data_IF_360266080235
#
_entry.id   IF_360266080235
#
_cell.length_a   1.000
_cell.length_b   1.000
_cell.length_c   1.000
_cell.angle_alpha   90.00
_cell.angle_beta   90.00
_cell.angle_gamma   90.00
#
_symmetry.space_group_name_H-M   'P 1'
#
loop_
_entity.id
_entity.type
_entity.pdbx_description
1 polymer ?
#
# COMPACT_ATOMS: atom_id res chain seq x y z
N UNK A 1 -10.79 -4.26 5.22
CA UNK A 1 -9.31 -5.61 5.31
C UNK A 1 -9.12 -4.35 6.41
N UNK A 2 -8.40 -4.89 7.07
CA UNK A 2 -7.61 -3.94 8.66
C UNK A 2 -6.56 -4.05 8.48
N UNK A 3 -5.74 -2.86 8.09
CA UNK A 3 -4.29 -2.56 8.12
C UNK A 3 -3.70 -2.26 9.86
N UNK A 4 -2.35 -3.13 9.91
CA UNK A 4 -1.60 -2.58 11.10
C UNK A 4 -0.54 -1.67 10.70
N UNK A 5 -0.48 -0.98 11.56
CA UNK A 5 0.93 0.12 11.46
C UNK A 5 2.02 -0.86 11.53
N UNK A 6 3.08 -0.65 11.11
CA UNK A 6 4.26 -1.31 11.76
C UNK A 6 5.25 -0.11 12.51
N UNK A 7 5.59 -0.43 13.49
CA UNK A 7 6.05 0.45 14.78
C UNK A 7 7.36 -0.32 14.52
N UNK A 8 8.44 0.78 14.78
CA UNK A 8 10.13 0.27 14.56
C UNK A 8 10.84 1.56 14.97
N UNK A 9 12.18 1.19 14.84
CA UNK A 9 13.12 2.22 15.98
C UNK A 9 13.59 3.50 14.36
N UNK A 10 12.62 3.41 13.37
CA UNK A 10 12.93 4.48 12.57
C UNK A 10 11.05 4.99 12.56
N UNK A 11 11.12 6.28 14.06
CA UNK A 11 9.97 6.96 13.90
C UNK A 11 9.10 7.49 13.20
N UNK A 12 10.25 7.83 11.73
CA UNK A 12 9.25 8.26 10.31
C UNK A 12 8.85 7.39 9.81
N UNK A 13 9.08 6.22 9.87
CA UNK A 13 8.41 5.20 8.98
C UNK A 13 7.04 4.97 9.06
N UNK A 14 6.21 5.42 8.15
CA UNK A 14 5.10 5.64 8.17
C UNK A 14 4.59 4.41 7.38
N UNK A 15 4.63 2.63 7.65
CA UNK A 15 4.39 1.67 7.09
C UNK A 15 2.85 1.04 7.19
N UNK A 16 2.01 1.04 6.62
CA UNK A 16 1.37 -0.01 6.96
C UNK A 16 0.84 -1.52 6.01
N UNK A 17 0.59 -2.46 6.49
CA UNK A 17 0.26 -3.70 5.81
C UNK A 17 -0.59 -4.40 5.79
N UNK A 18 -1.63 -4.70 5.45
CA UNK A 18 -2.40 -5.77 5.29
C UNK A 18 -2.42 -7.41 4.60
N UNK A 19 -3.20 -8.54 4.45
CA UNK A 19 -3.18 -9.46 4.20
C UNK A 19 -4.53 -9.70 3.81
N UNK A 20 -5.04 -10.48 3.03
CA UNK A 20 -6.43 -10.67 2.40
C UNK A 20 -6.53 -11.72 1.13
N UNK A 21 -7.18 -12.89 1.11
CA UNK A 21 -7.50 -13.70 0.07
C UNK A 21 -5.85 -13.98 -0.56
N UNK A 22 -5.41 -14.63 0.29
CA UNK A 22 -3.84 -14.56 -0.68
C UNK A 22 -3.22 -13.32 -1.20
N UNK A 23 -3.34 -12.03 -0.83
CA UNK A 23 -2.68 -11.37 -1.37
C UNK A 23 -2.23 -10.13 0.22
N UNK A 24 -0.98 -9.51 -0.42
CA UNK A 24 -0.69 -8.54 0.96
C UNK A 24 -0.37 -7.15 -0.13
N UNK A 25 -1.25 -6.95 1.14
CA UNK A 25 -0.95 -4.85 0.35
C UNK A 25 -0.43 -4.25 1.62
N UNK A 26 1.30 -3.44 1.18
CA UNK A 26 1.12 -2.28 1.74
C UNK A 26 1.11 -1.29 1.29
N UNK A 27 1.08 -0.01 2.63
CA UNK A 27 0.67 1.44 2.34
C UNK A 27 2.17 1.96 2.70
N UNK A 28 2.67 2.86 2.35
CA UNK A 28 4.19 3.53 2.76
C UNK A 28 3.66 5.31 2.66
N UNK A 29 3.73 6.34 3.41
CA UNK A 29 3.57 7.63 3.28
C UNK A 29 5.23 7.93 3.22
N UNK A 30 5.21 8.75 2.03
CA UNK A 30 6.40 9.37 0.81
C UNK A 30 6.33 10.73 1.41
N UNK A 31 7.33 11.70 1.85
CA UNK A 31 7.57 12.67 2.43
C UNK A 31 8.32 13.35 1.43
N UNK A 32 8.19 14.63 1.33
CA UNK A 32 9.52 15.07 0.35
C UNK A 32 10.93 15.36 0.66
N UNK A 33 10.99 14.83 1.99
CA UNK A 33 12.51 14.91 2.01
C UNK A 33 13.20 13.35 1.62
N UNK A 34 12.26 12.52 1.55
CA UNK A 34 12.94 11.07 1.18
C UNK A 34 13.72 10.91 0.25
N UNK A 35 14.55 9.64 0.20
CA UNK A 35 15.55 9.70 -0.88
C UNK A 35 14.91 9.39 -2.11
N UNK A 36 13.83 8.82 -2.21
CA UNK A 36 12.99 8.39 -3.46
C UNK A 36 12.30 9.34 -4.18
N UNK A 37 11.66 10.64 -3.94
CA UNK A 37 11.65 11.44 -5.59
C UNK A 37 11.17 13.08 -4.60
N UNK A 38 12.02 13.99 -5.60
CA UNK A 38 11.22 15.45 -5.69
C UNK A 38 9.53 15.28 -6.70
N UNK A 39 8.81 14.83 -5.80
CA UNK A 39 7.57 14.55 -6.00
C UNK A 39 6.66 14.90 -5.11
N UNK A 40 5.23 14.94 -5.31
CA UNK A 40 4.59 15.10 -4.83
C UNK A 40 4.10 14.39 -2.98
N UNK A 41 4.12 14.58 -1.93
CA UNK A 41 4.00 13.99 -0.58
C UNK A 41 2.84 12.95 -0.90
N UNK A 42 2.81 11.78 0.14
CA UNK A 42 1.09 11.15 -0.24
C UNK A 42 1.60 9.90 0.14
N UNK A 43 0.42 9.12 0.27
CA UNK A 43 0.44 7.47 0.61
C UNK A 43 0.56 7.34 -0.87
N UNK A 44 1.02 6.28 -1.31
CA UNK A 44 1.34 5.20 -1.90
C UNK A 44 0.84 3.40 -1.32
N UNK A 45 0.39 2.75 -2.10
CA UNK A 45 -0.30 1.46 -1.87
C UNK A 45 0.78 0.65 -2.82
N UNK A 46 0.85 -0.64 -2.56
CA UNK A 46 1.60 -1.64 -3.74
C UNK A 46 0.78 -2.72 -2.87
N UNK A 47 0.36 -3.99 -3.76
CA UNK A 47 0.12 -5.32 -3.59
C UNK A 47 1.06 -6.50 -4.08
N UNK A 48 0.78 -7.71 -3.68
CA UNK A 48 1.97 -8.93 -4.75
C UNK A 48 0.63 -10.14 -3.89
N UNK A 49 0.59 -11.21 -4.46
CA UNK A 49 0.31 -12.34 -4.22
C UNK A 49 1.24 -13.00 -3.56
N UNK A 50 0.66 -13.42 -2.26
CA UNK A 50 1.46 -14.29 -1.29
C UNK A 50 2.12 -15.16 -1.54
N UNK A 51 1.05 -16.25 -2.41
CA UNK A 51 1.60 -17.79 -2.51
C UNK A 51 2.49 -17.05 -3.99
N UNK A 52 2.86 -17.10 -4.87
CA UNK A 52 3.83 -16.75 -5.64
C UNK A 52 4.64 -15.71 -5.84
N UNK A 53 5.86 -15.98 -6.40
CA UNK A 53 7.08 -14.83 -6.32
C UNK A 53 6.80 -13.80 -7.43
N UNK A 54 6.19 -12.88 -6.96
CA UNK A 54 6.24 -11.79 -7.65
C UNK A 54 6.36 -10.43 -7.35
N UNK A 55 6.69 -9.76 -7.88
CA UNK A 55 6.97 -8.48 -7.34
C UNK A 55 6.03 -7.72 -7.16
N UNK A 56 5.79 -6.70 -6.22
CA UNK A 56 4.66 -5.93 -5.98
C UNK A 56 4.38 -4.88 -6.81
N UNK A 57 2.93 -4.94 -7.05
CA UNK A 57 2.52 -4.26 -8.25
C UNK A 57 2.01 -2.59 -7.43
N UNK A 58 2.40 -1.61 -8.10
CA UNK A 58 1.64 -0.51 -7.46
C UNK A 58 0.41 -0.30 -7.59
N UNK A 59 -0.46 0.38 -7.09
CA UNK A 59 -1.91 0.80 -6.66
C UNK A 59 -1.93 1.95 -7.94
N UNK A 60 -2.90 1.60 -8.79
CA UNK A 60 -3.16 3.16 -9.60
C UNK A 60 -3.52 4.47 -9.21
N UNK A 61 -3.38 5.41 -9.01
CA UNK A 61 -3.99 6.43 -8.02
C UNK A 61 -3.01 7.14 -7.37
N UNK A 62 -2.08 6.37 -6.99
CA UNK A 62 -1.34 6.97 -5.99
C UNK A 62 0.25 8.16 -6.48
N UNK A 63 0.47 9.33 -5.93
CA UNK A 63 -0.42 9.24 -4.21
C UNK A 63 -1.03 9.42 -3.96
N UNK A 64 -1.87 9.18 -3.00
CA UNK A 64 -3.49 9.24 -2.49
C UNK A 64 -2.91 10.57 -1.30
N UNK A 65 -3.80 11.30 -0.87
CA UNK A 65 -3.93 12.50 -0.03
C UNK A 65 -4.24 12.13 1.60
N UNK A 66 -5.16 10.94 1.61
CA UNK A 66 -5.44 10.62 2.86
C UNK A 66 -4.80 9.06 2.90
N UNK A 67 -4.58 8.53 4.08
CA UNK A 67 -4.66 7.15 5.14
C UNK A 67 -6.24 6.48 4.25
N UNK A 68 -7.15 6.76 4.71
CA UNK A 68 -8.73 6.70 4.32
C UNK A 68 -8.88 5.83 2.66
N UNK A 69 -8.44 7.09 1.79
CA UNK A 69 -8.29 6.74 0.58
C UNK A 69 -8.02 5.74 -0.36
N UNK A 70 -6.30 5.66 0.73
CA UNK A 70 -5.65 4.40 0.20
C UNK A 70 -6.38 3.00 0.45
N UNK A 71 -6.45 3.17 1.67
CA UNK A 71 -7.03 2.21 2.40
C UNK A 71 -8.54 1.38 1.47
N UNK A 72 -9.37 2.42 0.61
CA UNK A 72 -10.42 1.84 0.14
C UNK A 72 -9.83 1.43 -1.47
N UNK A 73 -8.69 2.10 -1.97
CA UNK A 73 -8.29 2.02 -2.81
C UNK A 73 -7.76 0.46 -2.99
N UNK A 74 -6.92 0.33 -1.89
CA UNK A 74 -6.44 -1.25 -1.57
C UNK A 74 -8.14 -2.03 -1.31
N UNK A 75 -9.28 -1.80 -0.77
CA UNK A 75 -10.19 -2.62 -0.51
C UNK A 75 -11.48 -2.36 -2.33
N UNK A 76 -10.63 -1.90 -3.05
CA UNK A 76 -11.20 -2.14 -4.25
C UNK A 76 -10.44 -2.71 -5.33
N UNK A 77 -9.40 -2.99 -5.28
CA UNK A 77 -7.95 -3.41 -5.76
C UNK A 77 -8.23 -5.29 -5.55
N UNK A 78 -8.58 -5.31 -3.91
CA UNK A 78 -8.73 -6.87 -3.29
C UNK A 78 -10.21 -7.25 -3.93
N UNK A 79 -11.17 -6.49 -4.36
CA UNK A 79 -12.66 -6.90 -4.74
C UNK A 79 -12.23 -7.14 -6.40
N UNK A 80 -11.78 -6.16 -7.57
CA UNK A 80 -11.03 -6.49 -8.81
C UNK A 80 -10.41 -8.01 -8.42
N UNK A 81 -9.15 -7.98 -7.70
CA UNK A 81 -8.09 -9.41 -7.59
C UNK A 81 -8.85 -10.81 -7.58
N UNK A 82 -10.14 -10.63 -6.90
CA UNK A 82 -11.08 -11.83 -6.25
C UNK A 82 -12.35 -12.03 -7.12
N UNK A 83 -12.62 -11.49 -8.32
CA UNK A 83 -13.65 -11.27 -9.08
C UNK A 83 -13.50 -12.29 -9.97
N UNK A 84 -14.02 -13.57 -10.29
CA UNK A 84 -13.38 -14.35 -10.95
C UNK A 84 -13.42 -13.77 -12.30
N UNK A 85 -12.62 -14.49 -13.38
CA UNK A 85 -12.64 -13.86 -15.04
C UNK A 85 -14.10 -14.76 -15.63
#
# INVERSE_FOLDING_TARGET
MPFNRISGPIEDLHIWTATSNGFSFVISFETRSGPGLRGRPGYLASWRPIHQSRCAIKIGGSPFTTLAEVEMACTDMLAHLIRPA
#
